data_IF_748989738926
#
_entry.id   IF_748989738926
#
_cell.length_a   1.000
_cell.length_b   1.000
_cell.length_c   1.000
_cell.angle_alpha   90.00
_cell.angle_beta   90.00
_cell.angle_gamma   90.00
#
_symmetry.space_group_name_H-M   'P 1'
#
loop_
_entity.id
_entity.type
_entity.pdbx_description
1 polymer ?
#
# COMPACT_ATOMS: atom_id res chain seq x y z
N UNK A 1 -30.16 -67.30 13.55
CA UNK A 1 -29.77 -65.97 12.51
C UNK A 1 -29.15 -64.75 13.46
N UNK A 2 -28.06 -64.39 13.06
CA UNK A 2 -26.89 -63.48 13.45
C UNK A 2 -26.83 -61.91 12.54
N UNK A 3 -28.02 -61.09 12.79
CA UNK A 3 -27.74 -59.49 12.09
C UNK A 3 -26.58 -59.25 12.00
N UNK A 4 -25.58 -59.15 10.93
CA UNK A 4 -24.49 -58.00 11.55
C UNK A 4 -24.85 -56.86 11.07
N UNK A 5 -24.44 -56.13 12.06
CA UNK A 5 -24.81 -54.67 12.05
C UNK A 5 -23.43 -54.00 11.30
N UNK A 6 -23.63 -53.22 9.94
CA UNK A 6 -22.38 -53.19 9.75
C UNK A 6 -22.68 -51.47 9.93
N UNK A 7 -21.74 -51.03 11.13
CA UNK A 7 -21.26 -49.86 11.25
C UNK A 7 -19.98 -48.87 10.32
N UNK A 8 -20.96 -48.13 9.66
CA UNK A 8 -20.43 -47.03 8.17
C UNK A 8 -19.73 -45.83 8.99
N UNK A 9 -18.70 -45.79 9.32
CA UNK A 9 -18.17 -44.59 10.22
C UNK A 9 -17.40 -43.78 9.00
N UNK A 10 -18.34 -42.64 8.95
CA UNK A 10 -18.06 -41.56 7.75
C UNK A 10 -17.49 -40.68 8.19
N UNK A 11 -15.95 -40.85 7.67
CA UNK A 11 -14.86 -39.72 7.86
C UNK A 11 -15.38 -38.60 7.24
N UNK A 12 -16.19 -38.00 8.17
CA UNK A 12 -15.62 -36.17 7.39
C UNK A 12 -14.46 -35.97 7.76
N UNK A 13 -13.98 -35.07 6.50
CA UNK A 13 -12.61 -34.90 6.51
C UNK A 13 -13.03 -33.34 6.63
N UNK A 14 -12.58 -32.56 7.23
CA UNK A 14 -12.49 -31.57 7.44
C UNK A 14 -11.36 -30.66 6.72
N UNK A 15 -11.86 -29.84 5.63
CA UNK A 15 -10.97 -29.30 4.83
C UNK A 15 -11.26 -27.59 5.32
N UNK A 16 -10.08 -27.37 6.16
CA UNK A 16 -9.58 -25.71 6.55
C UNK A 16 -9.39 -25.44 5.58
N UNK A 17 -10.33 -23.85 5.42
CA UNK A 17 -9.43 -22.69 4.45
C UNK A 17 -8.08 -23.01 4.71
N UNK A 18 -7.39 -22.74 3.87
CA UNK A 18 -5.91 -22.33 3.82
C UNK A 18 -6.04 -21.09 3.52
N UNK A 19 -5.56 -19.91 4.60
CA UNK A 19 -6.01 -18.26 4.10
C UNK A 19 -4.13 -18.55 3.92
N UNK A 20 -4.42 -17.79 2.25
CA UNK A 20 -3.12 -17.46 1.35
C UNK A 20 -2.74 -16.58 2.20
N UNK A 21 -2.01 -16.13 3.24
CA UNK A 21 -1.21 -15.07 3.79
C UNK A 21 -0.93 -14.34 2.70
N UNK A 22 -0.91 -13.49 1.80
CA UNK A 22 -0.74 -12.91 0.43
C UNK A 22 1.08 -11.94 0.87
N UNK A 23 2.48 -12.73 0.54
CA UNK A 23 3.63 -12.18 1.04
C UNK A 23 3.64 -10.84 1.03
N UNK A 24 4.12 -10.22 1.86
CA UNK A 24 4.33 -9.01 1.74
C UNK A 24 5.24 -8.42 0.44
N UNK A 25 4.99 -6.80 -0.29
CA UNK A 25 5.18 -6.78 -1.29
C UNK A 25 6.13 -5.48 -1.38
N UNK A 26 7.07 -5.00 -0.92
CA UNK A 26 7.49 -3.75 -0.88
C UNK A 26 7.28 -3.03 -2.29
N UNK A 27 8.03 -3.38 -3.10
CA UNK A 27 8.91 -3.11 -4.48
C UNK A 27 7.39 -2.69 -4.88
N UNK A 28 5.88 -3.62 -4.79
CA UNK A 28 5.04 -3.14 -5.69
C UNK A 28 4.50 -2.29 -4.84
N UNK A 29 4.47 -2.16 -3.65
CA UNK A 29 3.70 -1.06 -2.85
C UNK A 29 4.81 0.57 -3.33
N UNK A 30 5.84 0.35 -3.14
CA UNK A 30 6.83 1.42 -3.79
C UNK A 30 6.26 1.63 -5.34
N UNK A 31 6.32 0.55 -6.40
CA UNK A 31 5.62 0.93 -7.58
C UNK A 31 4.25 2.09 -7.84
N UNK A 32 3.45 1.01 -7.19
CA UNK A 32 2.03 1.49 -6.77
C UNK A 32 1.84 2.96 -6.22
N UNK A 33 2.31 3.18 -5.40
CA UNK A 33 3.28 4.77 -4.98
C UNK A 33 3.63 5.74 -5.48
N UNK A 34 4.25 5.26 -6.35
CA UNK A 34 5.15 6.04 -7.36
C UNK A 34 4.27 6.35 -8.31
N UNK A 35 3.45 5.46 -9.34
CA UNK A 35 2.46 5.96 -10.23
C UNK A 35 1.31 6.65 -9.66
N UNK A 36 0.81 6.61 -8.48
CA UNK A 36 0.16 7.89 -7.68
C UNK A 36 0.26 8.77 -7.56
N UNK A 37 2.03 8.99 -7.41
CA UNK A 37 2.81 10.59 -7.47
C UNK A 37 2.60 10.70 -8.52
N UNK A 38 2.88 10.48 -9.55
CA UNK A 38 2.75 10.41 -10.99
C UNK A 38 1.78 11.20 -11.80
N UNK A 39 0.32 10.56 -11.24
CA UNK A 39 -0.62 10.88 -11.62
C UNK A 39 -1.07 12.06 -10.62
N UNK A 40 -0.48 12.72 -9.52
CA UNK A 40 -0.82 13.38 -8.90
C UNK A 40 -0.03 14.70 -10.15
N UNK A 41 1.33 14.63 -9.94
CA UNK A 41 1.91 15.40 -10.81
C UNK A 41 1.32 16.05 -12.20
N UNK A 42 0.19 15.07 -12.82
CA UNK A 42 -0.63 15.52 -13.93
C UNK A 42 -1.95 15.84 -13.51
N UNK A 43 -2.40 15.90 -12.28
CA UNK A 43 -3.81 16.10 -12.00
C UNK A 43 -4.83 17.32 -12.92
N UNK A 44 -5.98 16.88 -13.26
CA UNK A 44 -6.61 17.89 -13.90
C UNK A 44 -6.80 19.07 -12.64
N UNK A 45 -6.76 18.39 -11.48
CA UNK A 45 -7.64 19.67 -10.42
C UNK A 45 -6.77 19.41 -9.38
N UNK A 46 -6.70 20.70 -7.72
CA UNK A 46 -5.98 20.50 -6.67
C UNK A 46 -6.60 19.17 -5.89
N UNK A 47 -7.90 19.31 -6.65
CA UNK A 47 -8.62 18.10 -5.42
C UNK A 47 -8.05 16.48 -6.17
N UNK A 48 -8.10 16.30 -7.04
CA UNK A 48 -7.58 15.08 -7.68
C UNK A 48 -6.49 14.98 -7.14
N UNK A 49 -5.33 15.66 -7.09
CA UNK A 49 -3.67 15.72 -6.97
C UNK A 49 -3.91 15.41 -5.36
N UNK A 50 -4.75 15.76 -4.76
CA UNK A 50 -4.66 15.40 -3.34
C UNK A 50 -5.47 14.30 -2.74
N UNK A 51 -6.74 13.49 -4.00
CA UNK A 51 -6.76 12.18 -3.63
C UNK A 51 -5.45 11.00 -3.91
N UNK A 52 -4.51 11.22 -5.37
CA UNK A 52 -3.42 10.61 -5.19
C UNK A 52 -2.36 11.18 -4.30
N UNK A 53 -2.28 11.85 -3.63
CA UNK A 53 -1.15 11.68 -2.52
C UNK A 53 -1.75 11.09 -1.16
N UNK A 54 -2.93 10.93 -1.09
CA UNK A 54 -3.77 10.01 -0.24
C UNK A 54 -3.48 8.80 -0.43
N UNK A 55 -3.33 8.16 -1.79
CA UNK A 55 -3.18 6.72 -2.40
C UNK A 55 -1.59 6.45 -2.47
N UNK A 56 -0.52 7.65 -2.63
CA UNK A 56 0.88 7.16 -1.74
C UNK A 56 0.93 6.77 -0.18
N UNK A 57 0.19 8.30 0.59
CA UNK A 57 0.15 7.90 1.91
C UNK A 57 -0.14 6.69 2.36
N UNK A 58 -1.37 6.07 1.53
CA UNK A 58 -2.24 4.66 2.35
C UNK A 58 -0.87 3.69 1.42
N UNK A 59 -0.43 3.56 0.35
CA UNK A 59 0.66 2.49 0.34
C UNK A 59 1.81 2.28 0.71
N UNK A 60 2.26 3.63 1.11
CA UNK A 60 3.69 3.93 2.36
C UNK A 60 3.03 3.40 3.89
N UNK A 61 2.16 3.37 4.40
CA UNK A 61 1.94 3.11 5.58
C UNK A 61 0.71 2.03 5.88
N UNK A 62 -0.04 1.67 4.77
CA UNK A 62 -0.84 1.02 5.25
C UNK A 62 -2.03 0.89 5.81
N UNK A 63 -3.02 -0.22 6.22
CA UNK A 63 -4.07 0.15 6.58
C UNK A 63 -4.29 0.55 8.10
N UNK A 64 -3.25 0.19 8.55
CA UNK A 64 -2.93 0.43 10.28
C UNK A 64 -1.98 1.58 10.39
N UNK A 65 -1.38 2.11 9.51
CA UNK A 65 -0.66 3.24 9.47
C UNK A 65 -0.94 4.55 9.86
N UNK A 66 0.12 5.33 10.82
CA UNK A 66 -0.40 6.65 10.92
C UNK A 66 -0.83 7.42 9.96
N UNK A 67 -1.87 8.07 9.37
CA UNK A 67 -2.15 8.66 8.59
C UNK A 67 -2.53 8.05 7.50
N UNK A 68 -3.08 6.77 7.44
CA UNK A 68 -4.21 6.28 6.61
C UNK A 68 -5.42 6.85 6.48
N UNK A 69 -5.92 6.93 5.46
CA UNK A 69 -6.97 7.72 5.41
C UNK A 69 -7.87 6.45 4.18
N UNK A 70 -8.83 5.99 5.07
CA UNK A 70 -10.06 4.97 4.32
C UNK A 70 -10.93 5.64 3.56
N UNK A 71 -11.03 6.86 3.35
CA UNK A 71 -11.91 7.42 2.69
C UNK A 71 -11.65 7.44 1.25
N UNK A 72 -9.95 7.78 1.38
CA UNK A 72 -9.61 7.88 -0.03
C UNK A 72 -9.45 6.55 -0.46
N UNK A 73 -9.61 5.36 -0.28
CA UNK A 73 -9.10 4.01 -0.42
C UNK A 73 -7.51 3.76 -0.35
N UNK A 74 -7.46 2.25 -0.60
CA UNK A 74 -5.91 1.58 -0.83
C UNK A 74 -5.36 0.72 -2.48
N UNK A 75 -4.82 1.71 -3.02
CA UNK A 75 -4.51 0.84 -3.67
C UNK A 75 -3.20 -0.08 -3.47
N UNK A 76 -2.85 0.01 -2.92
CA UNK A 76 -2.07 -1.15 -2.15
C UNK A 76 -2.35 -2.44 -1.65
N UNK A 77 -4.09 -2.46 -1.41
CA UNK A 77 -4.42 -3.58 -0.42
C UNK A 77 -4.17 -4.93 -1.50
N UNK A 78 -3.95 -5.45 -0.03
CA UNK A 78 -3.60 -6.90 -0.56
C UNK A 78 -1.90 -7.42 -0.92
N UNK A 79 -1.02 -6.08 -1.32
CA UNK A 79 0.05 -6.15 -1.64
C UNK A 79 1.11 -6.48 -0.13
N UNK A 80 0.89 -5.17 0.95
CA UNK A 80 1.43 -6.00 2.43
C UNK A 80 0.88 -5.21 3.22
N UNK A 81 1.93 -4.93 4.32
CA UNK A 81 1.37 -3.68 5.22
C UNK A 81 1.25 -2.53 5.53
N UNK A 82 1.98 -1.68 4.04
CA UNK A 82 2.53 -0.82 3.61
C UNK A 82 4.17 -0.39 3.76
N UNK A 83 4.43 0.01 2.47
CA UNK A 83 6.26 -0.20 2.39
C UNK A 83 6.86 0.13 3.29
N UNK A 84 6.84 1.44 4.26
CA UNK A 84 7.56 1.35 5.50
C UNK A 84 7.63 0.42 6.26
N UNK A 85 6.83 -0.43 6.85
CA UNK A 85 6.80 -1.90 7.11
C UNK A 85 7.10 -2.69 6.52
N UNK A 86 7.47 -2.51 5.64
CA UNK A 86 7.66 -3.88 4.90
C UNK A 86 8.82 -4.27 4.48
N UNK A 87 9.47 -2.86 4.72
CA UNK A 87 11.47 -2.58 4.40
C UNK A 87 12.13 -1.76 5.23
N UNK A 88 11.50 -2.18 6.57
CA UNK A 88 12.17 -2.51 8.16
C UNK A 88 13.45 -2.78 8.26
N UNK A 89 14.02 -3.40 7.03
CA UNK A 89 15.13 -4.67 7.48
C UNK A 89 16.42 -3.38 6.44
N UNK A 90 15.77 -2.49 5.57
CA UNK A 90 16.72 -1.60 4.81
C UNK A 90 16.40 -0.42 5.43
N UNK A 91 17.46 0.20 6.64
CA UNK A 91 17.39 1.56 6.86
C UNK A 91 17.81 2.72 5.86
N UNK A 92 18.30 2.37 4.90
CA UNK A 92 18.55 3.99 3.62
C UNK A 92 17.22 3.80 3.04
N UNK A 93 16.26 2.49 2.90
CA UNK A 93 15.63 2.27 2.07
C UNK A 93 14.21 3.52 2.76
N UNK A 94 13.87 2.77 4.02
CA UNK A 94 13.36 3.69 5.12
C UNK A 94 13.10 4.50 5.49
N UNK A 95 14.53 5.03 5.40
CA UNK A 95 14.85 6.71 5.30
C UNK A 95 14.35 7.65 4.26
N UNK A 96 14.28 6.88 2.93
CA UNK A 96 13.62 7.62 1.78
C UNK A 96 12.43 7.74 1.93
N UNK A 97 11.88 6.53 1.96
CA UNK A 97 10.27 6.29 1.80
C UNK A 97 9.49 7.44 2.82
N UNK A 98 10.71 7.80 4.17
CA UNK A 98 9.59 8.65 4.93
C UNK A 98 9.94 9.68 4.91
N UNK A 99 11.05 10.12 3.79
CA UNK A 99 10.89 11.29 3.30
C UNK A 99 9.89 11.36 2.21
N UNK A 100 9.69 10.50 1.45
CA UNK A 100 8.42 10.33 0.33
C UNK A 100 7.22 10.61 1.19
N UNK A 101 6.81 10.79 2.09
CA UNK A 101 5.57 10.41 3.21
C UNK A 101 5.60 11.57 3.62
N UNK A 102 6.67 12.20 4.49
CA UNK A 102 6.55 13.80 5.05
C UNK A 102 6.19 14.37 3.28
N UNK A 103 6.96 14.20 2.34
CA UNK A 103 6.62 15.17 1.16
C UNK A 103 5.09 15.32 0.40
N UNK A 104 4.56 13.54 0.79
CA UNK A 104 2.76 13.89 -0.21
C UNK A 104 2.44 13.72 1.45
N UNK A 105 2.23 14.48 2.52
CA UNK A 105 1.76 15.23 3.89
C UNK A 105 1.85 16.58 3.47
N UNK A 106 3.00 17.25 2.62
CA UNK A 106 2.91 18.83 2.51
C UNK A 106 1.70 18.74 1.01
N UNK A 107 2.23 17.76 0.31
CA UNK A 107 1.22 17.84 -1.29
C UNK A 107 -0.22 18.00 -0.79
N UNK A 108 -0.77 17.40 0.55
CA UNK A 108 -2.15 17.19 0.71
C UNK A 108 -2.59 19.37 1.16
N UNK A 109 -1.41 19.71 1.77
CA UNK A 109 -1.68 20.97 2.00
C UNK A 109 -1.27 21.93 1.22
N UNK A 110 -0.66 21.26 -0.41
CA UNK A 110 -0.84 22.44 -1.35
C UNK A 110 -1.58 23.91 -1.38
N UNK A 111 -1.21 24.92 -1.14
CA UNK A 111 -2.20 26.11 -1.71
C UNK A 111 -2.66 26.14 -2.90
N UNK A 112 -2.26 25.56 -4.24
CA UNK A 112 -2.39 25.85 -5.72
C UNK A 112 -2.13 23.82 -6.01
N UNK A 113 -2.82 24.19 -7.29
CA UNK A 113 -2.59 22.81 -8.45
C UNK A 113 -1.04 22.76 -8.55
N UNK A 114 -0.19 23.91 -8.69
CA UNK A 114 0.78 24.06 -9.25
C UNK A 114 1.78 23.63 -8.23
N UNK A 115 1.50 23.94 -7.58
CA UNK A 115 2.39 23.56 -6.28
C UNK A 115 2.12 22.29 -5.79
N UNK A 116 1.24 21.57 -5.60
CA UNK A 116 0.60 20.21 -5.57
C UNK A 116 1.86 19.41 -6.74
N UNK A 117 1.80 19.96 -8.03
CA UNK A 117 2.59 19.32 -9.10
C UNK A 117 3.39 19.07 -8.55
N UNK A 118 4.30 20.42 -8.06
CA UNK A 118 5.68 20.03 -8.19
C UNK A 118 5.88 19.62 -6.82
N UNK A 119 4.84 19.10 -5.69
CA UNK A 119 5.70 18.26 -4.95
C UNK A 119 5.53 17.17 -5.14
N UNK A 120 4.40 16.35 -6.11
CA UNK A 120 4.13 15.35 -6.70
C UNK A 120 5.51 14.97 -7.69
N UNK A 121 5.74 15.85 -8.11
CA UNK A 121 7.01 15.45 -9.45
C UNK A 121 8.32 15.05 -7.59
N UNK A 122 8.39 15.62 -7.25
CA UNK A 122 9.84 15.97 -6.32
C UNK A 122 9.11 14.06 -4.95
N UNK A 123 8.17 13.96 -4.75
CA UNK A 123 7.65 12.81 -4.27
C UNK A 123 7.69 10.88 -5.19
N UNK A 124 7.63 11.16 -6.58
CA UNK A 124 7.84 10.68 -7.47
C UNK A 124 9.77 10.43 -7.35
N UNK A 125 10.21 11.55 -7.57
CA UNK A 125 11.50 11.06 -7.78
C UNK A 125 12.44 10.20 -6.85
N UNK A 126 11.90 10.34 -5.35
CA UNK A 126 12.23 10.05 -4.02
C UNK A 126 11.59 8.28 -3.72
N UNK A 127 10.35 8.27 -4.67
CA UNK A 127 10.22 6.72 -4.69
C UNK A 127 10.89 6.12 -5.51
N UNK A 128 11.16 6.49 -6.60
CA UNK A 128 11.66 5.94 -7.51
C UNK A 128 13.19 5.77 -7.40
N UNK A 129 14.04 6.05 -6.33
CA UNK A 129 15.50 6.35 -5.68
C UNK A 129 15.46 5.41 -4.76
N UNK A 130 13.86 4.97 -4.28
CA UNK A 130 13.75 3.90 -3.24
C UNK A 130 13.93 2.52 -4.04
N UNK A 131 13.06 2.83 -4.85
CA UNK A 131 12.45 1.34 -5.89
C UNK A 131 13.91 0.75 -6.57
N UNK A 132 14.74 1.73 -6.71
CA UNK A 132 15.88 1.61 -7.48
C UNK A 132 17.10 0.35 -6.47
N UNK A 133 16.73 0.25 -5.88
CA UNK A 133 17.76 0.22 -4.52
C UNK A 133 17.41 -1.80 -4.29
#
# INVERSE_FOLDING_TARGET
MIRRLLLRTACLLLVAPVAALAADNPKLEVSTATAHADMASTAPSLGVAQMHFHHVINCLVGNEGKGYDAKAGNPCAGMGNGALNDTSHSAAEHATLEQALAMAGQGLKAPTLAAAHATANKVAATLQAAGSK
#
